data_IF_964122289108
#
_entry.id   IF_964122289108
#
_cell.length_a   1.000
_cell.length_b   1.000
_cell.length_c   1.000
_cell.angle_alpha   90.00
_cell.angle_beta   90.00
_cell.angle_gamma   90.00
#
_symmetry.space_group_name_H-M   'P 1'
#
loop_
_entity.id
_entity.type
_entity.pdbx_description
1 polymer ?
#
# COMPACT_ATOMS: atom_id res chain seq x y z
N UNK A 1 22.95 0.02 9.67
CA UNK A 1 23.70 1.11 10.29
C UNK A 1 23.33 3.00 9.61
N UNK A 2 23.36 2.95 8.72
CA UNK A 2 23.84 4.20 7.57
C UNK A 2 22.42 4.26 7.70
N UNK A 3 21.25 3.94 7.31
CA UNK A 3 19.80 3.81 6.63
C UNK A 3 19.31 4.07 8.42
N UNK A 4 19.39 3.52 9.60
CA UNK A 4 19.05 4.12 10.42
C UNK A 4 19.15 5.01 11.42
N UNK A 5 20.79 5.74 11.23
CA UNK A 5 21.29 7.12 11.49
C UNK A 5 20.85 8.21 10.49
N UNK A 6 20.71 7.39 8.78
CA UNK A 6 20.08 8.54 7.99
C UNK A 6 18.42 9.49 8.57
N UNK A 7 17.74 8.02 8.79
CA UNK A 7 16.09 8.62 9.12
C UNK A 7 15.81 9.33 10.57
N UNK A 8 16.95 9.02 11.53
CA UNK A 8 17.14 9.71 12.83
C UNK A 8 17.50 10.48 12.55
N UNK A 9 18.67 10.91 11.78
CA UNK A 9 19.01 12.87 11.33
C UNK A 9 17.54 13.39 10.81
N UNK A 10 17.07 13.06 9.81
CA UNK A 10 16.23 13.72 9.38
C UNK A 10 15.03 13.48 10.37
N UNK A 11 14.67 13.50 11.60
CA UNK A 11 13.28 13.34 12.38
C UNK A 11 14.18 14.35 13.10
N UNK A 12 15.15 14.45 13.41
CA UNK A 12 15.83 15.33 14.74
C UNK A 12 16.60 16.80 13.74
N UNK A 13 17.22 16.87 12.54
CA UNK A 13 17.34 18.03 12.35
C UNK A 13 15.87 18.52 11.63
N UNK A 14 15.62 17.60 10.51
CA UNK A 14 14.61 18.48 10.09
C UNK A 14 12.86 18.00 10.23
N UNK A 15 12.49 17.36 11.34
CA UNK A 15 11.51 17.73 12.07
C UNK A 15 10.27 16.58 11.55
N UNK A 16 10.90 15.70 10.63
CA UNK A 16 10.16 14.82 9.95
C UNK A 16 9.05 14.00 10.58
N UNK A 17 7.68 14.10 10.35
CA UNK A 17 6.98 12.83 10.92
C UNK A 17 6.74 11.51 10.44
N UNK A 18 7.34 11.29 9.22
CA UNK A 18 7.27 10.00 8.58
C UNK A 18 8.08 9.51 7.72
N UNK A 19 8.06 8.29 6.91
CA UNK A 19 8.64 8.04 5.98
C UNK A 19 7.99 7.08 5.16
N UNK A 20 8.23 7.03 3.87
CA UNK A 20 7.25 6.52 2.80
C UNK A 20 9.26 5.80 2.28
N UNK A 21 8.90 4.28 2.47
CA UNK A 21 10.10 3.17 1.91
C UNK A 21 9.55 2.62 0.45
N UNK A 22 10.45 3.46 -0.53
CA UNK A 22 10.45 2.80 -1.97
C UNK A 22 10.51 1.00 -1.94
N UNK A 23 9.84 0.50 -2.45
CA UNK A 23 10.15 -0.86 -2.64
C UNK A 23 10.41 -1.66 -1.59
N UNK A 24 9.68 -1.78 -0.41
CA UNK A 24 9.72 -1.90 1.15
C UNK A 24 10.76 -3.55 1.51
N UNK A 25 10.06 -4.20 0.37
CA UNK A 25 10.28 -5.31 0.44
C UNK A 25 12.06 -5.80 -0.19
N UNK A 26 12.38 -4.95 -0.39
CA UNK A 26 13.46 -5.27 -0.52
C UNK A 26 14.46 -5.49 0.79
N UNK A 27 14.01 -4.41 1.30
CA UNK A 27 14.67 -4.97 3.56
C UNK A 27 14.34 -5.55 4.02
N UNK A 28 14.92 -6.50 4.95
CA UNK A 28 14.38 -7.32 5.87
C UNK A 28 13.76 -7.07 7.07
N UNK A 29 12.49 -7.38 7.86
CA UNK A 29 11.91 -7.49 8.86
C UNK A 29 12.78 -6.78 9.89
N UNK A 30 13.65 -7.36 10.50
CA UNK A 30 14.24 -7.04 11.40
C UNK A 30 14.99 -5.77 11.43
N UNK A 31 15.63 -5.23 10.13
CA UNK A 31 15.53 -3.91 10.38
C UNK A 31 14.43 -2.77 10.23
N UNK A 32 13.32 -3.16 9.14
CA UNK A 32 12.75 -2.23 8.79
C UNK A 32 11.73 -2.35 10.71
N UNK A 33 11.69 -3.24 11.64
CA UNK A 33 11.23 -3.35 13.55
C UNK A 33 12.58 -2.45 13.93
N UNK A 34 13.80 -2.33 13.90
CA UNK A 34 14.62 -1.32 14.18
C UNK A 34 14.42 -0.06 13.89
N UNK A 35 14.39 0.12 12.74
CA UNK A 35 13.72 1.70 12.28
C UNK A 35 12.67 1.73 13.21
N UNK A 36 11.47 1.24 12.93
CA UNK A 36 10.90 1.50 14.11
C UNK A 36 11.15 2.12 15.39
N UNK A 37 11.41 1.34 16.43
CA UNK A 37 11.96 1.08 17.45
C UNK A 37 12.78 2.79 17.87
N UNK A 38 13.69 3.03 16.75
CA UNK A 38 14.98 4.06 16.88
C UNK A 38 13.60 5.20 17.10
N UNK A 39 13.16 5.15 15.39
CA UNK A 39 12.31 6.86 15.34
C UNK A 39 11.12 6.95 16.13
N UNK A 40 10.51 5.78 16.70
CA UNK A 40 9.48 5.87 17.71
C UNK A 40 9.98 6.78 18.77
N UNK A 41 11.01 6.42 19.49
CA UNK A 41 11.39 6.69 20.66
C UNK A 41 12.23 8.26 20.87
N UNK A 42 12.24 8.72 19.25
CA UNK A 42 12.16 10.18 18.41
C UNK A 42 10.94 10.88 18.91
N UNK A 43 9.91 10.18 17.73
CA UNK A 43 8.94 10.76 17.74
C UNK A 43 7.69 9.83 17.74
N UNK A 44 6.87 9.59 18.89
CA UNK A 44 6.16 8.40 19.47
C UNK A 44 4.70 8.09 17.91
N UNK A 45 4.63 9.50 17.63
CA UNK A 45 3.81 9.55 16.49
C UNK A 45 4.24 9.57 15.01
N UNK A 46 5.35 8.94 15.15
CA UNK A 46 6.05 8.92 13.71
C UNK A 46 5.30 7.77 12.69
N UNK A 47 5.10 8.18 11.25
CA UNK A 47 4.63 7.13 10.45
C UNK A 47 5.07 6.88 9.58
N UNK A 48 4.82 5.55 9.19
CA UNK A 48 5.61 4.11 8.19
C UNK A 48 5.06 3.31 7.42
N UNK A 49 5.72 3.38 6.54
CA UNK A 49 4.97 2.74 5.28
C UNK A 49 5.66 2.58 4.62
N UNK A 50 5.15 2.02 3.30
CA UNK A 50 6.26 1.37 2.34
C UNK A 50 5.36 0.55 1.02
N UNK A 51 5.75 0.30 -0.18
CA UNK A 51 5.81 -1.09 -0.73
C UNK A 51 5.50 -1.98 -0.54
N UNK A 52 4.90 -2.75 -0.15
CA UNK A 52 4.86 -4.19 0.18
C UNK A 52 5.06 -5.42 -0.74
N UNK A 53 6.46 -4.86 -1.51
CA UNK A 53 6.93 -5.71 -2.60
C UNK A 53 8.40 -4.71 -2.79
N UNK A 54 8.76 -5.99 -4.33
CA UNK A 54 10.41 -5.89 -4.91
C UNK A 54 10.38 -5.82 -6.27
N UNK A 55 11.16 -4.99 -6.84
CA UNK A 55 11.02 -4.86 -8.14
C UNK A 55 11.72 -6.20 -9.01
N UNK A 56 12.47 -6.52 -7.74
CA UNK A 56 13.12 -8.17 -8.87
C UNK A 56 13.14 -9.25 -7.86
N UNK A 57 13.55 -10.89 -8.15
CA UNK A 57 13.64 -11.25 -7.10
C UNK A 57 14.87 -11.17 -6.09
N UNK A 58 14.19 -11.08 -4.98
CA UNK A 58 14.72 -11.53 -3.21
C UNK A 58 16.39 -11.60 -3.69
N UNK A 59 17.38 -11.34 -3.03
CA UNK A 59 18.37 -11.85 -2.76
C UNK A 59 18.56 -12.67 -1.47
N UNK A 60 17.31 -12.62 -0.39
CA UNK A 60 17.12 -13.19 0.82
C UNK A 60 15.78 -14.36 0.68
N UNK A 61 15.99 -15.35 1.48
CA UNK A 61 14.53 -15.76 1.86
C UNK A 61 13.42 -14.80 1.77
N UNK A 62 12.18 -14.61 1.02
CA UNK A 62 11.04 -13.97 0.97
C UNK A 62 10.39 -13.41 2.61
N UNK A 63 10.64 -14.86 3.42
CA UNK A 63 9.71 -14.59 4.85
C UNK A 63 10.73 -14.12 5.84
N UNK A 64 12.02 -13.54 5.24
CA UNK A 64 12.93 -12.71 6.26
C UNK A 64 12.43 -10.72 5.26
N UNK A 65 11.86 -10.99 4.44
CA UNK A 65 11.80 -9.46 3.51
C UNK A 65 10.42 -8.84 4.20
N UNK A 66 10.37 -7.74 3.81
CA UNK A 66 9.57 -6.76 4.61
C UNK A 66 7.33 -6.44 3.28
N UNK A 67 8.11 -8.11 2.62
CA UNK A 67 6.52 -7.65 1.96
C UNK A 67 5.13 -7.67 2.71
N UNK A 68 4.55 -7.26 1.62
CA UNK A 68 2.72 -7.24 2.18
C UNK A 68 2.19 -8.43 2.99
N UNK A 69 2.23 -9.17 2.90
CA UNK A 69 2.25 -10.74 3.52
C UNK A 69 2.46 -11.04 4.67
N UNK A 70 3.24 -10.18 4.94
CA UNK A 70 4.27 -10.08 6.34
C UNK A 70 4.16 -9.00 7.32
N UNK A 71 3.32 -7.95 6.87
CA UNK A 71 2.94 -6.67 7.78
C UNK A 71 2.53 -6.39 9.34
N UNK A 72 1.92 -8.13 9.27
CA UNK A 72 1.35 -8.76 10.71
C UNK A 72 2.85 -8.65 11.92
N UNK A 73 3.82 -9.11 10.85
CA UNK A 73 5.41 -9.19 11.57
C UNK A 73 6.12 -7.63 11.81
N UNK A 74 5.78 -6.61 11.23
CA UNK A 74 5.99 -5.12 11.81
C UNK A 74 4.78 -4.01 12.18
N UNK A 75 4.67 -4.51 13.59
CA UNK A 75 3.63 -3.98 14.20
C UNK A 75 4.19 -2.35 14.25
N UNK A 76 3.42 -1.36 13.71
CA UNK A 76 3.30 -0.12 13.36
C UNK A 76 3.98 0.47 12.68
N UNK A 77 4.11 -0.54 11.21
CA UNK A 77 4.34 -0.02 9.78
C UNK A 77 3.63 -0.56 8.72
N UNK A 78 2.89 0.02 7.81
CA UNK A 78 1.94 0.32 7.06
C UNK A 78 2.21 -0.36 5.67
N UNK A 79 1.44 -0.43 5.04
CA UNK A 79 1.94 -0.90 3.41
C UNK A 79 0.68 -0.78 2.43
N UNK A 80 1.35 -0.24 1.30
CA UNK A 80 0.21 0.17 0.46
C UNK A 80 -0.77 -0.96 0.13
N UNK A 81 -2.09 -1.19 -0.53
CA UNK A 81 -3.24 -1.28 -0.74
C UNK A 81 -3.33 -1.99 -2.22
N UNK A 82 -2.76 -2.43 -3.06
CA UNK A 82 -2.81 -2.94 -3.93
C UNK A 82 -4.40 -3.49 -4.10
N UNK A 83 -4.70 -4.16 -3.48
CA UNK A 83 -5.94 -4.97 -3.49
C UNK A 83 -6.92 -3.82 -3.77
N UNK A 84 -7.15 -2.83 -3.16
CA UNK A 84 -8.02 -1.93 -3.12
C UNK A 84 -8.06 -0.66 -4.41
N UNK A 85 -6.68 -0.40 -4.75
CA UNK A 85 -6.09 0.09 -5.84
C UNK A 85 -6.49 -0.57 -6.74
N UNK A 86 -6.47 -2.41 -7.32
CA UNK A 86 -6.81 -3.26 -8.07
C UNK A 86 -8.30 -3.25 -8.48
N UNK A 87 -8.91 -3.30 -7.22
CA UNK A 87 -10.44 -3.34 -6.81
C UNK A 87 -11.15 -2.13 -7.67
N UNK A 88 -10.57 -0.95 -7.32
CA UNK A 88 -11.01 0.47 -7.57
C UNK A 88 -10.75 0.66 -8.95
N UNK A 89 -9.88 0.35 -10.04
CA UNK A 89 -8.93 1.03 -10.74
C UNK A 89 -8.88 -0.31 -12.05
N UNK A 90 -8.27 -1.57 -11.18
CA UNK A 90 -8.31 -2.26 -12.67
C UNK A 90 -6.18 -2.85 -11.98
N UNK A 91 -6.66 -3.86 -12.64
CA UNK A 91 -4.36 -4.37 -12.70
C UNK A 91 -3.48 -3.16 -13.67
N UNK A 92 -2.06 -3.10 -12.61
CA UNK A 92 -1.28 -2.33 -13.18
C UNK A 92 -0.90 -2.42 -15.14
N UNK A 93 -1.64 -3.38 -15.92
CA UNK A 93 -1.16 -3.60 -17.11
C UNK A 93 -2.35 -3.47 -17.96
N UNK A 94 -3.26 -2.24 -17.45
CA UNK A 94 -4.27 -1.92 -18.36
C UNK A 94 -5.33 -2.91 -19.41
N UNK A 95 -5.20 -4.25 -18.97
CA UNK A 95 -5.83 -5.06 -19.93
C UNK A 95 -7.41 -4.61 -19.53
N UNK A 96 -7.96 -4.90 -17.80
CA UNK A 96 -9.15 -4.51 -17.42
C UNK A 96 -8.93 -3.63 -16.57
N UNK A 97 -10.23 -2.48 -16.79
CA UNK A 97 -10.78 -1.94 -15.66
C UNK A 97 -11.56 -2.77 -14.27
N UNK A 98 -11.50 -2.00 -13.35
CA UNK A 98 -12.08 -2.36 -11.78
C UNK A 98 -13.61 -1.34 -11.79
N UNK A 99 -13.88 -1.80 -10.57
CA UNK A 99 -14.95 -0.84 -10.13
C UNK A 99 -15.72 0.35 -11.04
N UNK A 100 -14.65 1.25 -10.84
CA UNK A 100 -14.97 2.31 -11.21
C UNK A 100 -15.45 2.22 -13.12
N UNK A 101 -15.17 1.67 -13.62
CA UNK A 101 -14.94 1.20 -15.29
C UNK A 101 -16.68 -0.05 -15.22
N UNK A 102 -17.45 -0.25 -14.34
CA UNK A 102 -18.50 -0.94 -13.60
C UNK A 102 -18.18 -2.13 -14.30
N UNK A 103 -16.71 -2.67 -13.79
CA UNK A 103 -16.44 -4.33 -13.91
C UNK A 103 -17.06 -4.93 -12.98
N UNK A 104 -17.44 -5.88 -13.01
CA UNK A 104 -18.39 -6.77 -11.68
C UNK A 104 -17.21 -7.94 -10.74
N UNK A 105 -17.58 -8.32 -9.60
CA UNK A 105 -16.90 -8.74 -8.97
C UNK A 105 -15.80 -8.70 -8.29
N UNK A 106 -15.76 -7.23 -7.86
CA UNK A 106 -14.76 -6.09 -7.41
C UNK A 106 -15.40 -6.21 -5.66
N UNK A 107 -16.73 -6.48 -5.48
CA UNK A 107 -17.55 -5.89 -4.70
C UNK A 107 -16.75 -5.89 -3.08
N UNK A 108 -16.70 -7.57 -2.68
CA UNK A 108 -15.83 -8.07 -1.92
C UNK A 108 -14.56 -7.70 -1.25
N UNK A 109 -13.51 -7.33 -2.73
CA UNK A 109 -12.48 -7.22 -2.40
C UNK A 109 -12.37 -5.28 -2.02
N UNK A 110 -13.35 -4.78 -2.28
CA UNK A 110 -13.12 -3.82 -1.81
C UNK A 110 -13.92 -2.68 -0.63
N UNK A 111 -14.71 -3.88 -0.34
CA UNK A 111 -15.12 -3.99 1.23
C UNK A 111 -13.73 -4.62 2.24
N UNK A 112 -13.26 -5.08 1.66
CA UNK A 112 -11.62 -6.01 2.39
C UNK A 112 -10.78 -4.43 2.40
N UNK A 113 -10.71 -3.92 1.73
CA UNK A 113 -10.18 -2.36 1.37
C UNK A 113 -10.29 -1.35 2.49
N UNK A 114 -11.60 -1.27 2.26
CA UNK A 114 -12.15 -0.36 3.33
C UNK A 114 -12.45 -0.59 4.73
N UNK A 115 -12.53 -2.24 5.26
CA UNK A 115 -12.13 -2.62 6.35
C UNK A 115 -10.99 -2.46 6.95
N UNK A 116 -9.83 -2.07 5.92
CA UNK A 116 -8.25 -1.61 6.50
C UNK A 116 -7.82 -3.02 6.21
N UNK A 117 -7.71 -4.07 5.44
CA UNK A 117 -7.43 -5.67 5.14
C UNK A 117 -6.93 -6.19 6.21
N UNK A 118 -7.98 -6.30 7.29
CA UNK A 118 -7.87 -7.00 8.26
C UNK A 118 -9.05 -8.37 8.03
N UNK A 119 -9.11 -8.85 9.19
CA UNK A 119 -10.25 -10.12 9.04
C UNK A 119 -11.69 -9.36 9.65
N UNK A 120 -12.45 -9.81 9.23
CA UNK A 120 -13.73 -9.40 9.05
C UNK A 120 -15.28 -10.27 8.97
N UNK A 121 -16.07 -10.39 9.64
CA UNK A 121 -16.78 -11.75 9.73
C UNK A 121 -18.34 -11.62 8.55
N UNK A 122 -18.81 -10.08 7.59
CA UNK A 122 -19.10 -9.49 7.06
C UNK A 122 -18.63 -9.75 5.45
N UNK A 123 -16.90 -9.87 5.61
CA UNK A 123 -16.69 -9.34 4.55
C UNK A 123 -15.89 -10.92 3.38
N UNK A 124 -16.25 -11.40 2.50
CA UNK A 124 -15.49 -12.88 2.18
C UNK A 124 -14.31 -12.51 1.74
N UNK A 125 -13.97 -11.92 1.22
CA UNK A 125 -12.30 -11.41 1.02
C UNK A 125 -11.33 -11.76 1.77
N UNK A 126 -11.79 -11.73 3.35
CA UNK A 126 -10.95 -11.57 4.92
C UNK A 126 -9.83 -12.55 4.89
N UNK A 127 -9.85 -13.75 4.29
CA UNK A 127 -8.73 -14.47 4.03
C UNK A 127 -7.48 -14.00 3.59
N UNK A 128 -7.28 -12.99 2.78
CA UNK A 128 -6.53 -12.33 2.28
C UNK A 128 -6.00 -11.90 3.18
N UNK A 129 -6.39 -11.72 4.32
CA UNK A 129 -6.06 -10.42 5.57
C UNK A 129 -4.55 -10.45 5.68
N UNK A 130 -3.56 -9.22 5.76
CA UNK A 130 -2.22 -9.41 5.95
C UNK A 130 -1.90 -7.73 7.07
N UNK A 131 -3.01 -7.54 7.49
CA UNK A 131 -2.73 -6.25 8.75
C UNK A 131 -3.29 -6.73 10.03
N UNK A 132 -2.41 -6.73 10.75
CA UNK A 132 -3.29 -6.98 12.42
C UNK A 132 -4.09 -5.69 12.91
N UNK A 133 -3.98 -4.51 11.89
CA UNK A 133 -4.94 -3.58 12.81
C UNK A 133 -4.81 -2.50 11.16
N UNK A 134 -6.23 -1.86 10.82
CA UNK A 134 -6.44 -1.03 9.70
C UNK A 134 -5.22 0.13 9.51
N UNK A 135 -4.42 0.89 10.92
CA UNK A 135 -3.50 1.75 10.78
C UNK A 135 -2.83 1.11 10.38
N UNK A 136 -2.23 -0.17 9.64
CA UNK A 136 -1.64 -0.77 8.70
C UNK A 136 -1.55 -0.49 6.94
N UNK A 137 -2.92 -0.99 7.12
CA UNK A 137 -3.68 -0.48 5.22
C UNK A 137 -3.42 1.04 5.06
N UNK A 138 -3.04 1.25 3.98
CA UNK A 138 -2.20 2.58 3.41
C UNK A 138 -3.27 2.36 1.95
N UNK A 139 -4.56 2.51 1.70
CA UNK A 139 -5.71 2.62 0.94
C UNK A 139 -5.02 4.37 -0.03
N UNK A 140 -4.71 3.56 -1.39
CA UNK A 140 -4.99 4.87 -2.54
C UNK A 140 -5.69 3.87 -3.65
N UNK A 141 -5.94 5.03 -5.43
CA UNK A 141 -6.06 4.66 -6.14
C UNK A 141 -5.09 5.49 -6.96
N UNK A 142 -4.17 6.07 -7.06
CA UNK A 142 -3.50 6.89 -7.32
C UNK A 142 -2.23 6.94 -7.17
N UNK A 143 -0.79 7.03 -7.47
CA UNK A 143 0.10 7.92 -6.94
C UNK A 143 1.41 8.13 -8.37
N UNK A 144 2.75 8.25 -7.56
CA UNK A 144 3.46 8.97 -8.53
C UNK A 144 4.33 7.52 -9.85
N UNK A 145 3.79 6.25 -9.63
CA UNK A 145 3.99 5.51 -10.31
C UNK A 145 2.50 5.01 -10.83
N UNK A 146 2.88 4.59 -12.06
CA UNK A 146 2.09 4.10 -13.41
C UNK A 146 0.88 5.88 -14.00
N UNK A 147 -0.21 4.88 -14.63
CA UNK A 147 -1.08 5.60 -15.14
C UNK A 147 -2.31 6.35 -13.82
N UNK A 148 -1.97 7.40 -13.41
CA UNK A 148 -3.46 8.07 -12.73
C UNK A 148 -4.79 7.62 -13.26
N UNK A 149 -5.70 8.11 -12.09
CA UNK A 149 -7.12 7.35 -12.35
C UNK A 149 -7.30 7.92 -13.98
N UNK A 150 -7.43 9.03 -13.78
CA UNK A 150 -7.61 9.99 -15.46
C UNK A 150 -7.18 9.22 -16.36
N UNK A 151 -5.87 9.23 -16.72
CA UNK A 151 -5.53 8.09 -17.62
C UNK A 151 -6.15 7.13 -18.13
N UNK A 152 -6.26 6.09 -16.81
CA UNK A 152 -6.92 4.53 -17.38
C UNK A 152 -8.19 4.65 -17.45
N UNK A 153 -8.86 6.04 -16.80
CA UNK A 153 -10.54 6.26 -17.48
C UNK A 153 -10.43 6.40 -18.70
N UNK A 154 -9.28 7.54 -19.64
CA UNK A 154 -9.44 7.60 -21.14
C UNK A 154 -9.15 6.66 -21.70
N UNK A 155 -8.02 5.70 -20.99
CA UNK A 155 -7.19 4.64 -22.09
C UNK A 155 -8.81 3.38 -22.35
N UNK A 156 -9.66 2.77 -20.96
CA UNK A 156 -10.33 2.42 -20.75
C UNK A 156 -11.73 2.20 -21.02
N UNK A 157 -12.04 3.70 -21.44
CA UNK A 157 -13.09 4.04 -22.07
C UNK A 157 -13.09 5.05 -22.66
N UNK A 158 -12.34 5.20 -23.95
CA UNK A 158 -11.96 6.24 -24.84
C UNK A 158 -13.49 6.48 -25.46
N UNK A 159 -14.61 6.10 -25.10
CA UNK A 159 -16.18 6.70 -25.71
C UNK A 159 -16.44 7.38 -25.05
N UNK A 160 -16.60 7.43 -23.59
CA UNK A 160 -17.12 7.76 -22.36
C UNK A 160 -16.87 9.35 -22.74
N UNK A 161 -17.79 10.57 -22.62
CA UNK A 161 -17.88 11.70 -22.78
C UNK A 161 -17.07 11.79 -21.22
N UNK A 162 -16.42 13.02 -20.91
CA UNK A 162 -15.64 13.96 -20.47
C UNK A 162 -16.50 14.26 -18.47
N UNK A 163 -18.03 14.24 -18.71
CA UNK A 163 -19.21 14.36 -17.49
C UNK A 163 -19.47 12.53 -17.48
N UNK A 164 -19.27 11.35 -18.17
CA UNK A 164 -19.47 10.64 -17.63
C UNK A 164 -18.18 10.09 -16.81
N UNK A 165 -17.11 10.28 -17.64
CA UNK A 165 -15.92 9.92 -16.85
C UNK A 165 -15.93 10.81 -15.08
N UNK A 166 -16.39 11.68 -15.42
CA UNK A 166 -16.61 12.03 -13.65
C UNK A 166 -17.84 11.33 -12.46
N UNK A 167 -18.77 10.90 -13.58
CA UNK A 167 -19.53 9.48 -12.74
C UNK A 167 -19.18 8.81 -12.48
N UNK A 168 -18.01 8.28 -12.78
CA UNK A 168 -17.34 7.22 -12.33
C UNK A 168 -16.34 7.43 -11.28
N UNK A 169 -16.14 8.67 -10.66
CA UNK A 169 -15.24 8.60 -9.58
C UNK A 169 -16.13 8.85 -8.34
#
# INVERSE_FOLDING_TARGET
KYMVESLEYWVKEYHIDGFRFDLMAIHDIETMNLIRTRLEALNPDVLLYGEGWAAEAPLYDEDKLAFKRYTYRMPGIGAFSDDIRNALRGTLDLSEGGFVHGVAGNKEALKFGIAGGVEHPEVEHSEAAWCQSPRQHISYVTCHDDHNLRDRLEHLSPEASESERLQMV
#
